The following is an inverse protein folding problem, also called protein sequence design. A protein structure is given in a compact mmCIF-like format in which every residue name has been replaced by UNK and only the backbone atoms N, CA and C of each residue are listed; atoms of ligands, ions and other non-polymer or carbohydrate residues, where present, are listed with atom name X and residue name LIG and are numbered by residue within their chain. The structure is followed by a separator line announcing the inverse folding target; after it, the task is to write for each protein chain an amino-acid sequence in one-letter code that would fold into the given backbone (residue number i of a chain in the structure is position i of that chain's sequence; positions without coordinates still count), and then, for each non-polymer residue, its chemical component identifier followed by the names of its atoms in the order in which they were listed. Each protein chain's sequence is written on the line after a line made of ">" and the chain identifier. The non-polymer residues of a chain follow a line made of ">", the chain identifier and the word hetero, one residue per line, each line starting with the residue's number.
data_IF_930463212421
#
_entry.id   IF_930463212421
#
_cell.length_a   1.000
_cell.length_b   1.000
_cell.length_c   1.000
_cell.angle_alpha   90.00
_cell.angle_beta   90.00
_cell.angle_gamma   90.00
#
_symmetry.space_group_name_H-M   'P 1'
#
loop_
_entity.id
_entity.type
_entity.pdbx_description
1 polymer ?
#
# COMPACT_ATOMS: atom_id res chain seq x y z
N UNK A 1 3.43 -63.37 -0.70
CA UNK A 1 3.95 -62.26 -0.32
C UNK A 1 3.38 -61.01 -1.72
N UNK A 2 1.86 -60.29 -0.80
CA UNK A 2 1.17 -59.33 -2.27
C UNK A 2 2.14 -58.37 -2.04
N UNK A 3 1.96 -57.78 -2.52
CA UNK A 3 2.21 -55.84 -2.21
C UNK A 3 0.78 -55.02 -2.40
N UNK A 4 0.28 -54.71 -1.76
CA UNK A 4 -0.53 -53.70 -1.90
C UNK A 4 -0.07 -52.39 -2.30
N UNK A 5 -0.62 -52.49 -3.76
CA UNK A 5 -0.15 -50.20 -4.04
C UNK A 5 -1.28 -49.96 -3.61
N UNK A 6 -1.26 -49.21 -2.31
CA UNK A 6 -1.85 -47.99 -1.77
C UNK A 6 -1.17 -46.48 -2.56
N UNK A 7 -2.74 -46.70 -3.71
CA UNK A 7 -2.63 -45.10 -4.74
C UNK A 7 -2.67 -43.61 -3.31
N UNK A 8 -2.04 -43.12 -2.98
CA UNK A 8 -2.20 -41.88 -2.46
C UNK A 8 -2.23 -41.12 -3.25
N UNK A 9 -4.18 -40.74 -3.09
CA UNK A 9 -4.37 -39.55 -4.30
C UNK A 9 -3.85 -38.31 -3.62
N UNK A 10 -3.30 -38.06 -4.37
CA UNK A 10 -2.31 -36.43 -4.35
C UNK A 10 -3.50 -35.38 -4.59
N UNK A 11 -3.85 -34.72 -3.20
CA UNK A 11 -4.51 -33.45 -2.60
C UNK A 11 -4.38 -31.98 -3.71
N UNK A 12 -4.79 -31.87 -5.04
CA UNK A 12 -4.26 -30.49 -5.83
C UNK A 12 -4.43 -29.37 -5.07
N UNK A 13 -3.71 -28.85 -4.40
CA UNK A 13 -3.97 -27.46 -3.75
C UNK A 13 -4.90 -26.72 -4.32
N UNK A 14 -5.97 -26.10 -3.56
CA UNK A 14 -6.83 -24.98 -4.56
C UNK A 14 -6.34 -24.37 -5.31
N UNK A 15 -6.90 -23.63 -6.53
CA UNK A 15 -6.21 -21.93 -7.00
C UNK A 15 -6.05 -20.95 -5.91
N UNK A 16 -4.53 -20.88 -5.78
CA UNK A 16 -4.57 -19.21 -5.39
C UNK A 16 -4.98 -18.20 -6.05
N UNK A 17 -5.91 -17.75 -5.22
CA UNK A 17 -6.51 -16.65 -5.54
C UNK A 17 -5.90 -15.88 -6.09
N UNK A 18 -5.83 -14.96 -6.83
CA UNK A 18 -4.84 -13.52 -7.23
C UNK A 18 -5.62 -12.74 -6.70
N UNK A 19 -4.26 -12.01 -5.93
CA UNK A 19 -4.90 -10.15 -5.62
C UNK A 19 -5.46 -9.81 -6.75
N UNK A 20 -6.79 -8.73 -6.32
CA UNK A 20 -6.82 -7.69 -7.48
C UNK A 20 -5.93 -7.27 -8.38
N UNK A 21 -5.66 -6.69 -9.39
CA UNK A 21 -4.93 -6.00 -9.78
C UNK A 21 -5.67 -4.12 -9.70
N UNK A 22 -4.56 -3.47 -8.86
CA UNK A 22 -4.90 -2.04 -9.21
C UNK A 22 -3.77 -1.77 -9.45
N UNK A 23 -4.09 -0.14 -10.22
CA UNK A 23 -3.09 0.83 -11.09
C UNK A 23 -3.40 1.84 -10.65
N UNK A 24 -1.96 2.48 -9.98
CA UNK A 24 -1.34 3.64 -9.60
C UNK A 24 -0.68 4.38 -10.28
N UNK A 25 -0.23 5.52 -10.45
CA UNK A 25 0.28 6.55 -10.87
C UNK A 25 1.24 7.75 -9.37
N UNK A 26 2.04 7.86 -9.58
CA UNK A 26 2.34 8.64 -7.85
C UNK A 26 2.84 10.33 -8.73
N UNK A 27 2.68 11.36 -8.05
CA UNK A 27 3.22 12.47 -8.55
C UNK A 27 3.78 13.04 -7.45
N UNK A 28 4.57 13.96 -7.46
CA UNK A 28 5.24 15.08 -5.96
C UNK A 28 4.46 16.33 -6.33
N UNK A 29 3.93 16.80 -4.98
CA UNK A 29 3.08 18.11 -4.77
C UNK A 29 3.84 19.12 -4.02
N UNK A 30 3.39 19.78 -4.01
CA UNK A 30 3.88 21.11 -3.01
C UNK A 30 3.00 21.38 -2.26
N UNK A 31 3.14 21.87 -0.69
CA UNK A 31 2.73 22.33 0.19
C UNK A 31 1.43 23.25 0.36
N UNK A 32 1.92 24.38 -0.69
CA UNK A 32 0.95 25.06 -1.05
C UNK A 32 0.04 25.00 -2.02
N UNK A 33 0.32 23.97 -2.42
CA UNK A 33 -0.81 23.63 -3.66
C UNK A 33 -1.81 22.81 -3.14
N UNK A 34 -1.60 22.17 -1.91
CA UNK A 34 -2.47 21.06 -1.31
C UNK A 34 -3.56 21.64 0.02
N UNK A 35 -2.79 22.82 0.46
CA UNK A 35 -3.95 23.58 1.65
C UNK A 35 -4.94 23.55 1.40
N UNK A 36 -5.74 24.42 0.53
CA UNK A 36 -6.93 24.04 0.03
C UNK A 36 -7.83 23.03 -0.22
N UNK A 37 -7.09 21.53 -0.99
CA UNK A 37 -7.56 20.66 -0.97
C UNK A 37 -8.14 19.78 0.37
N UNK A 38 -6.94 19.67 1.53
CA UNK A 38 -6.81 19.01 2.92
C UNK A 38 -8.27 20.09 3.88
N UNK A 39 -8.27 21.33 3.62
CA UNK A 39 -8.60 22.60 4.13
C UNK A 39 -10.17 21.51 5.11
N UNK A 40 -10.25 21.25 6.49
CA UNK A 40 -11.42 20.68 6.88
C UNK A 40 -11.48 19.42 6.87
N UNK A 41 -10.74 18.34 6.13
CA UNK A 41 -10.06 16.88 6.18
C UNK A 41 -9.44 16.60 7.30
N UNK A 42 -9.35 15.59 7.86
CA UNK A 42 -8.91 14.76 9.08
C UNK A 42 -8.12 13.21 8.36
N UNK A 43 -6.85 13.45 8.60
CA UNK A 43 -5.87 12.67 7.95
C UNK A 43 -5.96 11.23 8.74
N UNK A 44 -5.55 10.28 8.30
CA UNK A 44 -5.35 9.16 8.71
C UNK A 44 -4.02 8.78 9.24
N UNK A 45 -3.05 8.68 10.22
CA UNK A 45 -2.28 8.19 10.17
C UNK A 45 -1.47 6.84 10.08
N UNK A 46 -0.73 7.10 9.04
CA UNK A 46 -0.25 5.07 8.75
C UNK A 46 1.03 4.91 9.24
N UNK A 47 1.27 4.05 10.00
CA UNK A 47 2.64 3.55 10.26
C UNK A 47 2.98 2.41 9.99
N UNK A 48 3.64 1.89 9.27
CA UNK A 48 4.39 0.60 8.82
C UNK A 48 5.94 0.37 8.67
N UNK A 49 5.88 -0.99 9.00
CA UNK A 49 7.31 -1.49 9.27
C UNK A 49 7.30 -2.32 8.11
N UNK A 50 8.45 -2.79 7.84
CA UNK A 50 8.96 -3.10 6.35
C UNK A 50 9.23 -4.77 6.80
N UNK A 51 8.75 -5.54 7.05
CA UNK A 51 9.70 -7.24 7.90
C UNK A 51 10.67 -7.57 6.39
N UNK A 52 10.13 -7.60 5.09
CA UNK A 52 11.29 -8.38 4.04
C UNK A 52 10.91 -7.03 2.92
N UNK A 53 11.56 -7.23 1.88
CA UNK A 53 11.82 -6.86 0.62
C UNK A 53 12.40 -7.07 -0.49
N UNK A 54 12.01 -7.59 -1.64
CA UNK A 54 12.58 -8.17 -2.91
C UNK A 54 12.74 -7.22 -3.67
N UNK A 55 13.90 -6.58 -4.43
CA UNK A 55 13.94 -6.11 -5.68
C UNK A 55 13.89 -6.95 -6.94
N UNK A 56 14.22 -8.19 -6.59
CA UNK A 56 14.57 -8.81 -7.69
C UNK A 56 12.53 -9.62 -8.07
N UNK A 57 12.00 -9.56 -6.97
CA UNK A 57 10.68 -10.44 -6.82
C UNK A 57 9.50 -8.80 -7.04
N UNK A 58 9.91 -7.74 -7.02
CA UNK A 58 9.68 -6.73 -6.83
C UNK A 58 7.89 -6.70 -5.17
N UNK A 59 9.13 -7.79 -3.94
CA UNK A 59 8.00 -8.34 -3.68
C UNK A 59 8.11 -7.88 -1.99
N UNK A 60 7.15 -7.11 -1.13
CA UNK A 60 7.46 -6.48 0.19
C UNK A 60 6.36 -7.19 0.81
N UNK A 61 6.78 -7.15 2.00
CA UNK A 61 6.10 -7.69 3.77
C UNK A 61 6.16 -6.61 4.21
N UNK A 62 4.93 -6.27 4.61
CA UNK A 62 4.77 -5.41 5.70
C UNK A 62 3.79 -4.83 6.75
N UNK A 63 4.04 -4.63 7.67
CA UNK A 63 3.40 -4.14 9.01
C UNK A 63 2.52 -3.12 9.01
N UNK A 64 1.40 -3.08 9.03
CA UNK A 64 0.81 -1.74 9.57
C UNK A 64 -0.43 -1.35 10.37
N UNK A 65 -0.20 -0.29 11.02
CA UNK A 65 -1.11 0.41 11.66
C UNK A 65 -1.71 1.87 11.27
N UNK A 66 -3.14 2.11 11.39
CA UNK A 66 -3.74 3.06 11.43
C UNK A 66 -4.53 4.01 12.84
N UNK A 67 -4.25 5.00 11.98
CA UNK A 67 -4.58 5.83 13.56
C UNK A 67 -5.68 6.80 12.52
N UNK A 68 -6.91 7.55 13.05
CA UNK A 68 -8.03 7.81 12.51
C UNK A 68 -8.55 9.17 13.82
N UNK A 69 -8.64 10.03 13.69
CA UNK A 69 -9.30 10.58 15.21
C UNK A 69 -8.16 10.13 16.55
N UNK A 70 -7.46 10.17 16.92
CA UNK A 70 -6.39 9.60 17.63
C UNK A 70 -6.99 8.03 17.95
N UNK A 71 -7.66 7.33 17.25
CA UNK A 71 -8.17 5.60 17.77
C UNK A 71 -6.98 5.29 16.50
N UNK A 72 -6.54 4.23 17.72
CA UNK A 72 -5.66 3.28 16.48
C UNK A 72 -6.07 1.58 15.85
N UNK A 73 -6.16 1.55 15.10
CA UNK A 73 -6.58 0.03 14.74
C UNK A 73 -5.67 -0.88 15.14
N UNK A 74 -5.91 -2.24 15.45
CA UNK A 74 -5.12 -2.95 15.10
C UNK A 74 -4.08 -3.09 14.11
N UNK A 75 -3.02 -4.33 14.50
CA UNK A 75 -2.12 -4.29 13.67
C UNK A 75 -2.68 -5.37 12.26
N UNK A 76 -1.69 -5.09 11.24
CA UNK A 76 -2.04 -5.83 9.95
C UNK A 76 -1.15 -6.49 9.13
N UNK A 77 -0.53 -7.27 8.70
CA UNK A 77 0.31 -8.00 7.75
C UNK A 77 -0.30 -8.07 6.37
N UNK A 78 0.53 -7.52 5.17
CA UNK A 78 0.41 -7.75 4.15
C UNK A 78 1.30 -7.86 3.24
N UNK A 79 1.30 -8.59 2.20
CA UNK A 79 1.90 -8.15 1.20
C UNK A 79 1.76 -7.96 -0.33
N UNK A 80 2.74 -6.97 -0.47
CA UNK A 80 2.54 -6.08 -1.61
C UNK A 80 3.48 -6.63 -3.01
N UNK A 81 2.99 -6.44 -4.16
CA UNK A 81 3.91 -6.95 -5.42
C UNK A 81 3.67 -5.73 -6.24
N UNK A 82 4.62 -5.41 -7.03
CA UNK A 82 4.85 -4.53 -7.93
C UNK A 82 5.37 -4.81 -9.53
N UNK A 83 4.38 -4.91 -10.53
CA UNK A 83 4.83 -4.57 -12.05
C UNK A 83 4.60 -3.45 -12.97
N UNK A 84 5.57 -2.85 -12.89
CA UNK A 84 5.07 -1.54 -14.01
C UNK A 84 4.31 -0.68 -13.04
N UNK A 85 2.87 -0.04 -13.71
CA UNK A 85 1.76 0.24 -12.82
C UNK A 85 0.83 -0.58 -12.33
N UNK A 86 1.12 -1.64 -12.59
CA UNK A 86 0.76 -2.99 -11.74
C UNK A 86 0.80 -3.40 -10.33
N UNK A 87 -0.03 -2.88 -9.57
CA UNK A 87 0.40 -3.73 -7.76
C UNK A 87 -0.69 -4.63 -7.69
N UNK A 88 -0.57 -5.80 -6.86
CA UNK A 88 -1.16 -6.77 -6.34
C UNK A 88 -0.77 -6.60 -5.08
N UNK A 89 -2.02 -6.54 -3.90
CA UNK A 89 -1.83 -6.80 -2.62
C UNK A 89 -2.85 -8.42 -2.35
N UNK A 90 -2.10 -8.71 -0.95
CA UNK A 90 -3.22 -9.61 0.27
C UNK A 90 -4.12 -8.44 0.46
N UNK A 91 -5.46 -9.64 1.24
CA UNK A 91 -6.25 -9.40 2.18
C UNK A 91 -5.45 -9.28 3.71
N UNK A 92 -5.37 -7.98 3.69
CA UNK A 92 -5.18 -7.65 5.62
C UNK A 92 -5.05 -8.83 6.59
N UNK A 93 -4.33 -9.49 7.20
CA UNK A 93 -4.54 -10.07 8.49
C UNK A 93 -4.32 -9.61 9.80
N UNK A 94 -4.96 -10.03 10.53
CA UNK A 94 -4.32 -9.37 12.04
C UNK A 94 -3.29 -10.23 12.20
N UNK A 95 -2.64 -9.23 12.81
CA UNK A 95 -0.98 -9.22 13.77
C UNK A 95 -1.45 -9.45 15.22
N UNK A 96 -1.23 -10.44 16.00
CA UNK A 96 -1.34 -10.19 17.27
C UNK A 96 -0.54 -9.68 18.18
N UNK A 97 -0.79 -9.04 19.33
CA UNK A 97 0.36 -8.45 20.37
C UNK A 97 1.57 -9.25 20.86
N UNK A 98 1.73 -10.83 20.70
CA UNK A 98 2.67 -11.68 21.16
C UNK A 98 3.42 -11.86 19.84
N UNK A 99 2.41 -11.61 18.68
CA UNK A 99 4.07 -11.98 17.64
C UNK A 99 4.22 -10.24 17.19
N UNK A 100 3.44 -9.36 17.40
CA UNK A 100 4.37 -7.62 17.18
C UNK A 100 5.27 -7.75 18.23
N UNK A 101 5.40 -8.21 19.51
CA UNK A 101 6.36 -7.73 20.75
C UNK A 101 7.70 -8.84 20.22
N UNK A 102 7.25 -10.17 19.77
CA UNK A 102 8.49 -11.51 19.50
C UNK A 102 9.04 -10.95 18.29
N UNK A 103 8.53 -10.26 17.34
CA UNK A 103 9.58 -9.93 15.84
C UNK A 103 9.89 -8.51 16.07
N UNK A 104 9.34 -7.82 17.18
CA UNK A 104 10.66 -6.70 17.69
C UNK A 104 10.23 -5.59 16.68
N UNK A 105 9.18 -4.91 16.07
CA UNK A 105 8.66 -4.67 14.50
C UNK A 105 9.59 -3.12 14.95
N UNK A 106 10.24 -2.64 15.97
CA UNK A 106 10.78 -1.11 15.71
C UNK A 106 11.97 -1.23 15.51
N UNK A 107 12.89 -2.53 15.42
CA UNK A 107 13.92 -2.96 14.88
C UNK A 107 14.16 -2.77 13.00
N UNK A 108 12.74 -2.83 12.72
CA UNK A 108 12.38 -3.07 10.89
C UNK A 108 12.47 -1.39 10.33
N UNK A 109 12.58 -1.17 9.35
CA UNK A 109 12.76 0.05 8.63
C UNK A 109 11.16 0.37 8.59
N UNK A 110 10.79 1.77 8.95
CA UNK A 110 9.31 2.09 9.68
C UNK A 110 9.22 3.20 8.20
N UNK A 111 8.38 3.29 8.05
CA UNK A 111 7.76 4.76 7.16
C UNK A 111 6.67 5.16 7.60
N UNK A 112 6.08 6.20 8.68
CA UNK A 112 4.86 7.38 9.15
C UNK A 112 4.85 8.16 8.10
N UNK A 113 3.40 7.99 7.81
CA UNK A 113 2.74 9.49 7.11
C UNK A 113 1.41 9.57 7.31
N UNK A 114 0.79 11.23 7.01
CA UNK A 114 -0.49 11.56 7.25
C UNK A 114 -1.00 11.48 5.80
N UNK A 115 -2.02 10.54 5.60
CA UNK A 115 -2.67 10.40 4.79
C UNK A 115 -4.15 11.03 4.55
N UNK A 116 -4.06 11.52 3.54
CA UNK A 116 -5.38 12.50 3.35
C UNK A 116 -6.20 11.88 2.08
N UNK A 117 -7.34 11.59 1.98
CA UNK A 117 -7.80 11.64 0.73
C UNK A 117 -8.82 12.39 0.23
N UNK A 118 -8.68 12.78 -1.35
CA UNK A 118 -9.13 14.01 -1.96
C UNK A 118 -9.92 13.90 -2.77
N UNK A 119 -11.15 14.37 -3.76
CA UNK A 119 -11.84 13.62 -4.80
C UNK A 119 -11.20 14.58 -6.18
N UNK A 120 -10.86 14.05 -6.92
CA UNK A 120 -9.73 14.25 -8.33
C UNK A 120 -11.13 14.98 -9.32
N UNK A 121 -10.66 15.76 -10.05
CA UNK A 121 -11.61 16.30 -11.17
C UNK A 121 -12.66 15.45 -11.80
N UNK A 122 -12.27 13.79 -11.66
CA UNK A 122 -13.08 13.31 -12.83
C UNK A 122 -13.87 12.19 -11.74
N UNK A 123 -13.85 12.36 -10.17
CA UNK A 123 -14.69 11.62 -9.14
C UNK A 123 -13.35 11.15 -8.36
N UNK A 124 -12.44 10.91 -8.86
CA UNK A 124 -11.12 9.94 -8.33
C UNK A 124 -10.59 9.91 -7.02
N UNK A 125 -10.42 9.23 -6.28
CA UNK A 125 -9.84 9.26 -4.84
C UNK A 125 -8.01 9.57 -5.02
N UNK A 126 -7.99 10.95 -4.62
CA UNK A 126 -6.34 11.10 -4.71
C UNK A 126 -5.59 11.04 -3.21
N UNK A 127 -4.69 10.37 -3.27
CA UNK A 127 -4.31 9.79 -1.58
C UNK A 127 -3.22 11.05 -1.40
N UNK A 128 -3.19 11.48 -0.57
CA UNK A 128 -1.73 12.91 -0.17
C UNK A 128 -1.48 12.35 1.27
N UNK A 129 -0.13 12.32 0.69
CA UNK A 129 0.90 11.44 1.76
C UNK A 129 1.41 12.57 2.01
N UNK A 130 2.11 12.81 3.27
CA UNK A 130 2.89 13.92 3.84
C UNK A 130 3.62 12.67 4.84
N UNK A 131 4.93 12.49 4.87
CA UNK A 131 5.86 11.49 5.38
C UNK A 131 6.51 12.69 6.55
N UNK A 132 6.42 11.68 7.48
CA UNK A 132 6.73 12.08 8.61
C UNK A 132 8.09 11.59 9.44
N UNK A 133 7.85 10.14 8.71
CA UNK A 133 9.29 9.14 9.05
C UNK A 133 9.84 8.73 7.96
N UNK A 134 11.03 8.19 7.91
CA UNK A 134 11.76 9.35 7.94
C UNK A 134 11.22 10.47 7.13
N UNK A 135 11.38 11.51 7.45
CA UNK A 135 10.88 13.29 7.04
C UNK A 135 11.38 13.58 6.07
N UNK A 136 10.08 13.16 5.00
CA UNK A 136 10.78 13.80 3.39
C UNK A 136 10.11 15.18 3.17
N UNK A 137 11.03 15.77 2.74
CA UNK A 137 10.44 16.98 1.79
C UNK A 137 9.81 17.35 1.10
N UNK A 138 8.77 16.19 0.57
CA UNK A 138 7.94 16.34 -0.67
C UNK A 138 6.57 15.31 -0.09
N UNK A 139 5.76 15.98 -0.65
CA UNK A 139 4.43 15.36 -0.54
C UNK A 139 3.53 14.43 -1.65
N UNK A 140 3.65 13.18 -2.01
CA UNK A 140 3.00 12.28 -2.85
C UNK A 140 1.13 12.15 -2.92
N UNK A 141 0.78 12.65 -4.44
CA UNK A 141 -0.13 12.33 -4.78
C UNK A 141 -0.22 11.15 -5.15
N UNK A 142 -0.99 9.99 -4.84
CA UNK A 142 -1.10 8.49 -5.39
C UNK A 142 -2.48 8.81 -6.58
N UNK A 143 -3.13 7.99 -7.41
CA UNK A 143 -4.02 7.75 -8.14
C UNK A 143 -4.19 6.59 -7.87
N UNK A 144 -5.19 6.36 -8.12
CA UNK A 144 -5.68 4.71 -8.14
C UNK A 144 -6.77 4.42 -9.03
N UNK A 145 -6.73 3.63 -10.30
CA UNK A 145 -7.12 3.57 -11.51
C UNK A 145 -8.06 1.96 -11.31
N UNK A 146 -9.00 1.58 -11.62
CA UNK A 146 -9.25 0.21 -12.53
C UNK A 146 -8.77 -0.37 -13.65
N UNK A 147 -8.13 0.23 -14.48
CA UNK A 147 -7.50 -0.23 -15.40
C UNK A 147 -6.39 0.55 -15.70
N UNK A 148 -5.14 0.10 -16.67
CA UNK A 148 -4.05 0.47 -17.06
C UNK A 148 -4.56 1.42 -18.34
N UNK A 149 -5.40 1.57 -18.91
CA UNK A 149 -6.23 2.13 -19.95
C UNK A 149 -6.75 3.67 -19.25
N UNK A 150 -7.43 3.64 -17.89
CA UNK A 150 -7.99 4.77 -17.39
C UNK A 150 -6.66 5.43 -16.66
N UNK A 151 -5.56 4.61 -16.57
CA UNK A 151 -4.29 5.24 -16.14
C UNK A 151 -3.36 6.27 -16.92
N UNK A 152 -3.27 5.37 -18.01
CA UNK A 152 -2.83 6.19 -19.33
C UNK A 152 -3.45 7.58 -20.34
N UNK A 153 -4.99 7.32 -20.24
CA UNK A 153 -5.32 8.68 -20.31
C UNK A 153 -5.65 9.38 -19.49
N UNK A 154 -5.41 9.07 -17.86
CA UNK A 154 -5.23 10.38 -17.00
C UNK A 154 -4.63 11.48 -17.23
N UNK A 155 -5.31 12.57 -17.10
CA UNK A 155 -4.52 14.18 -16.75
C UNK A 155 -4.58 14.68 -16.25
N UNK A 156 -3.09 14.34 -15.33
CA UNK A 156 -2.98 14.97 -14.13
C UNK A 156 -3.64 16.59 -13.96
N UNK A 157 -4.24 17.13 -12.50
CA UNK A 157 -4.26 18.67 -12.54
C UNK A 157 -3.49 19.43 -12.17
N UNK A 158 -3.12 20.75 -12.95
CA UNK A 158 -2.44 21.75 -12.85
C UNK A 158 -1.25 21.70 -11.47
N UNK A 159 -1.45 21.42 -10.37
CA UNK A 159 -1.19 21.75 -8.81
C UNK A 159 -0.41 20.28 -8.84
N UNK A 160 -0.50 19.01 -9.47
CA UNK A 160 0.33 18.30 -9.73
C UNK A 160 1.94 18.54 -10.32
N UNK A 161 2.77 18.06 -9.73
CA UNK A 161 4.59 18.42 -10.83
C UNK A 161 5.10 17.22 -11.15
N UNK A 162 6.00 16.83 -10.68
CA UNK A 162 6.75 15.94 -11.40
C UNK A 162 5.86 14.10 -10.91
N UNK A 163 5.75 13.34 -12.21
CA UNK A 163 5.07 11.77 -11.89
C UNK A 163 6.68 11.48 -11.44
N UNK A 164 6.84 10.39 -10.40
CA UNK A 164 7.59 9.06 -9.98
C UNK A 164 7.13 8.17 -9.69
N UNK A 165 5.95 7.37 -10.31
CA UNK A 165 5.47 6.20 -10.51
C UNK A 165 6.72 5.34 -10.91
N UNK A 166 6.97 4.43 -9.46
CA UNK A 166 8.42 3.01 -9.83
C UNK A 166 9.33 3.47 -9.52
N UNK A 167 9.49 4.79 -8.76
CA UNK A 167 10.83 5.31 -8.00
C UNK A 167 11.16 4.96 -6.66
#
# INVERSE_FOLDING_TARGET
>A
MHEMSSRTTLNTPAPAVQPPLEVERVFVVREDDVAAHIAGLSPTKITQWYLSFSDELNLECRVRQKETEGVASALEIQWKGSAGLSRTETDPLPVSSEFAAQFNLDAHPKIEKYRYKVKGPIGETIELDFFIHPAIDRIHAEVEFTSTEDAQRYQPPAWFGQEITNS
#
